data_IF_383263867490
#
_entry.id   IF_383263867490
#
_cell.length_a   1.000
_cell.length_b   1.000
_cell.length_c   1.000
_cell.angle_alpha   90.00
_cell.angle_beta   90.00
_cell.angle_gamma   90.00
#
_symmetry.space_group_name_H-M   'P 1'
#
loop_
_entity.id
_entity.type
_entity.pdbx_description
1 polymer ?
#
# COMPACT_ATOMS: atom_id res chain seq x y z
N UNK A 1 -43.03 -7.45 -10.24
CA UNK A 1 -42.09 -8.04 -9.87
C UNK A 1 -41.71 -9.23 -9.94
N UNK A 2 -40.34 -8.83 -10.95
CA UNK A 2 -39.56 -10.13 -11.44
C UNK A 2 -38.12 -9.64 -11.78
N UNK A 3 -37.49 -10.73 -11.39
CA UNK A 3 -35.96 -10.63 -10.72
C UNK A 3 -35.35 -11.91 -11.47
N UNK A 4 -34.98 -11.68 -12.80
CA UNK A 4 -34.28 -12.61 -13.24
C UNK A 4 -32.57 -12.29 -13.36
N UNK A 5 -31.69 -12.58 -12.53
CA UNK A 5 -30.58 -12.95 -13.25
C UNK A 5 -29.60 -12.90 -14.40
N UNK A 6 -28.70 -12.09 -14.29
CA UNK A 6 -27.41 -12.16 -15.15
C UNK A 6 -26.12 -11.62 -14.35
N UNK A 7 -25.48 -12.98 -13.81
CA UNK A 7 -24.03 -13.24 -13.22
C UNK A 7 -23.44 -13.16 -14.76
N UNK A 8 -22.49 -12.36 -14.91
CA UNK A 8 -21.04 -12.53 -16.07
C UNK A 8 -20.35 -12.66 -15.56
N UNK A 9 -19.91 -14.40 -15.53
CA UNK A 9 -18.76 -14.75 -15.29
C UNK A 9 -17.84 -14.19 -16.59
N UNK A 10 -16.41 -13.88 -16.45
CA UNK A 10 -15.53 -13.83 -17.37
C UNK A 10 -14.40 -14.45 -16.80
N UNK A 11 -14.48 -16.09 -17.48
CA UNK A 11 -13.33 -16.61 -17.29
C UNK A 11 -12.89 -17.18 -18.89
N UNK A 12 -11.95 -16.87 -19.07
CA UNK A 12 -11.01 -16.83 -20.43
C UNK A 12 -10.01 -16.10 -20.71
N UNK A 13 -8.82 -16.32 -21.15
CA UNK A 13 -7.90 -16.91 -21.40
C UNK A 13 -6.92 -17.15 -21.25
N UNK A 14 -6.90 -18.47 -21.23
CA UNK A 14 -4.95 -19.31 -21.41
C UNK A 14 -4.96 -19.45 -22.70
N UNK A 15 -3.33 -19.10 -23.05
CA UNK A 15 -2.88 -19.77 -24.08
C UNK A 15 -3.05 -18.90 -25.45
N UNK A 16 -1.81 -18.31 -25.40
CA UNK A 16 -0.75 -17.76 -26.79
C UNK A 16 0.21 -17.20 -26.24
N UNK A 17 1.14 -17.55 -26.88
CA UNK A 17 2.64 -16.97 -26.90
C UNK A 17 2.42 -15.29 -27.73
N UNK A 18 2.30 -14.19 -26.91
CA UNK A 18 2.02 -13.16 -27.42
C UNK A 18 3.56 -12.61 -27.79
N UNK A 19 3.87 -12.48 -28.70
CA UNK A 19 5.41 -11.40 -29.23
C UNK A 19 5.25 -10.22 -28.93
N UNK A 20 6.00 -9.80 -28.53
CA UNK A 20 5.92 -8.38 -27.46
C UNK A 20 5.38 -7.14 -29.03
N UNK A 21 4.63 -6.19 -28.38
CA UNK A 21 4.59 -4.78 -28.94
C UNK A 21 4.53 -3.81 -27.97
N UNK A 22 6.09 -3.36 -27.53
CA UNK A 22 6.51 -2.53 -27.01
C UNK A 22 5.41 -1.04 -27.48
N UNK A 23 4.26 -0.52 -27.08
CA UNK A 23 3.53 0.11 -27.22
C UNK A 23 3.85 2.19 -26.97
N UNK A 24 4.91 2.53 -27.76
CA UNK A 24 5.38 3.49 -27.70
C UNK A 24 4.50 5.06 -27.10
N UNK A 25 5.48 5.35 -26.32
CA UNK A 25 4.66 7.02 -25.56
C UNK A 25 3.69 7.60 -26.01
N UNK A 26 4.06 7.46 -27.73
CA UNK A 26 3.11 8.40 -28.48
C UNK A 26 1.45 7.94 -28.62
N UNK A 27 1.77 6.58 -28.77
CA UNK A 27 0.46 5.48 -29.32
C UNK A 27 -0.44 5.56 -27.70
N UNK A 28 -0.11 5.56 -26.80
CA UNK A 28 -0.66 5.36 -25.40
C UNK A 28 -1.41 6.74 -25.18
N UNK A 29 -0.54 7.67 -25.44
CA UNK A 29 -1.28 9.25 -25.28
C UNK A 29 -1.99 9.57 -26.65
N UNK A 30 -1.93 8.85 -27.47
CA UNK A 30 -2.87 8.81 -28.48
C UNK A 30 -4.12 8.26 -28.75
N UNK A 31 -3.80 6.64 -28.15
CA UNK A 31 -5.31 5.68 -27.76
C UNK A 31 -5.74 6.93 -26.78
N UNK A 32 -5.35 7.05 -26.06
CA UNK A 32 -5.91 7.61 -24.20
C UNK A 32 -7.01 8.61 -24.75
N UNK A 33 -6.20 9.50 -25.75
CA UNK A 33 -6.99 10.82 -26.18
C UNK A 33 -7.98 10.32 -27.24
N UNK A 34 -7.70 9.67 -28.03
CA UNK A 34 -8.73 9.14 -28.69
C UNK A 34 -10.49 8.86 -28.09
N UNK A 35 -9.89 7.77 -26.72
CA UNK A 35 -10.67 7.36 -26.03
C UNK A 35 -11.86 8.40 -25.38
N UNK A 36 -10.90 9.70 -24.92
CA UNK A 36 -11.15 10.63 -24.45
C UNK A 36 -12.47 11.52 -24.85
N UNK A 37 -11.52 11.46 -26.81
CA UNK A 37 -12.61 12.52 -27.77
C UNK A 37 -13.69 12.16 -28.43
N UNK A 38 -13.74 10.76 -27.76
CA UNK A 38 -14.79 10.50 -28.65
C UNK A 38 -16.01 10.47 -28.06
N UNK A 39 -16.63 11.06 -26.44
CA UNK A 39 -17.24 11.47 -25.51
C UNK A 39 -18.24 12.68 -25.80
N UNK A 40 -17.77 13.49 -27.04
CA UNK A 40 -18.68 14.36 -27.15
C UNK A 40 -19.89 14.64 -28.32
N UNK A 41 -21.07 13.63 -28.09
CA UNK A 41 -22.10 13.28 -28.08
C UNK A 41 -22.91 12.81 -27.52
N UNK A 42 -24.31 13.28 -26.39
CA UNK A 42 -25.40 12.38 -25.97
C UNK A 42 -25.01 11.41 -25.06
N UNK A 43 -25.65 11.42 -23.75
CA UNK A 43 -26.27 10.68 -22.78
C UNK A 43 -25.21 11.14 -21.64
N UNK A 44 -25.44 11.43 -20.46
CA UNK A 44 -24.97 11.49 -19.03
C UNK A 44 -24.84 9.92 -18.15
N UNK A 45 -25.34 8.89 -18.87
CA UNK A 45 -25.57 7.68 -18.38
C UNK A 45 -24.20 6.99 -19.11
N UNK A 46 -24.17 7.25 -20.51
CA UNK A 46 -23.11 6.88 -21.43
C UNK A 46 -21.70 6.96 -21.34
N UNK A 47 -21.71 8.54 -21.19
CA UNK A 47 -20.56 9.04 -20.52
C UNK A 47 -19.79 8.66 -19.45
N UNK A 48 -20.64 8.42 -18.55
CA UNK A 48 -19.97 8.13 -17.10
C UNK A 48 -19.75 6.37 -17.43
N UNK A 49 -20.23 5.42 -18.37
CA UNK A 49 -20.12 4.29 -18.42
C UNK A 49 -18.69 3.84 -19.40
N UNK A 50 -18.44 4.98 -20.11
CA UNK A 50 -17.48 4.93 -20.91
C UNK A 50 -16.16 5.84 -20.58
N UNK A 51 -16.33 6.86 -19.62
CA UNK A 51 -15.30 7.45 -18.69
C UNK A 51 -14.36 6.05 -17.91
N UNK A 52 -15.32 4.94 -16.81
CA UNK A 52 -14.90 4.51 -16.29
C UNK A 52 -14.72 3.32 -17.19
N UNK A 53 -15.21 2.62 -17.99
CA UNK A 53 -14.29 1.70 -19.30
C UNK A 53 -13.04 2.24 -19.40
N UNK A 54 -12.92 3.25 -19.79
CA UNK A 54 -11.38 4.21 -20.23
C UNK A 54 -10.23 4.27 -18.82
N UNK A 55 -10.78 4.36 -18.35
CA UNK A 55 -10.00 4.55 -16.97
C UNK A 55 -9.67 2.92 -16.33
N UNK A 56 -10.77 2.11 -16.46
CA UNK A 56 -9.85 0.53 -16.02
C UNK A 56 -9.55 0.19 -16.88
N UNK A 57 -9.72 0.19 -18.46
CA UNK A 57 -7.94 0.17 -19.49
C UNK A 57 -6.92 0.95 -19.19
N UNK A 58 -7.09 1.74 -18.53
CA UNK A 58 -5.74 2.45 -18.22
C UNK A 58 -4.73 2.11 -17.32
N UNK A 59 -5.94 1.39 -15.99
CA UNK A 59 -5.00 0.82 -15.07
C UNK A 59 -4.45 -0.23 -15.41
N UNK A 60 -5.73 -0.92 -16.34
CA UNK A 60 -4.96 -2.88 -16.76
C UNK A 60 -3.61 -2.37 -18.17
N UNK A 61 -3.54 -1.64 -18.38
CA UNK A 61 -2.13 -1.33 -18.94
C UNK A 61 -1.18 -1.26 -18.11
N UNK A 62 -1.25 -0.44 -17.24
CA UNK A 62 -0.38 0.36 -16.45
C UNK A 62 0.02 -1.44 -15.55
N UNK A 63 -0.84 -2.29 -14.84
CA UNK A 63 -0.71 -3.41 -14.17
C UNK A 63 0.25 -4.27 -15.33
N UNK A 64 -0.21 -4.61 -16.37
CA UNK A 64 0.86 -4.87 -17.53
C UNK A 64 2.24 -4.50 -17.58
N UNK A 65 2.58 -3.18 -17.91
CA UNK A 65 3.63 -2.89 -17.88
C UNK A 65 4.23 -2.83 -16.82
N UNK A 66 3.97 -2.59 -15.34
CA UNK A 66 4.26 -3.08 -14.25
C UNK A 66 4.69 -4.53 -14.07
N UNK A 67 3.93 -5.61 -14.69
CA UNK A 67 4.06 -6.85 -14.51
C UNK A 67 5.26 -7.08 -15.37
N UNK A 68 5.41 -6.55 -16.64
CA UNK A 68 6.84 -6.91 -17.61
C UNK A 68 7.96 -5.91 -17.02
N UNK A 69 7.90 -5.23 -16.68
CA UNK A 69 8.73 -4.45 -16.05
C UNK A 69 9.79 -5.25 -14.67
N UNK A 70 10.79 -6.11 -14.64
CA UNK A 70 11.27 -6.73 -13.90
C UNK A 70 11.97 -6.34 -12.55
N UNK A 71 11.57 -6.62 -11.63
CA UNK A 71 11.67 -6.04 -10.57
C UNK A 71 10.62 -5.81 -9.16
N UNK A 72 10.41 -5.30 -8.79
CA UNK A 72 9.58 -4.47 -7.96
C UNK A 72 8.25 -4.64 -8.33
N UNK A 73 7.86 -3.86 -9.73
CA UNK A 73 6.57 -3.43 -10.45
C UNK A 73 6.35 -5.09 -9.94
N UNK A 74 6.90 -5.79 -10.96
CA UNK A 74 6.60 -7.58 -11.16
C UNK A 74 6.08 -8.31 -10.20
N UNK A 75 7.05 -7.98 -8.63
CA UNK A 75 6.42 -8.57 -7.52
C UNK A 75 5.11 -7.69 -7.07
N UNK A 76 4.37 -6.94 -7.07
CA UNK A 76 3.52 -6.23 -6.66
C UNK A 76 2.55 -7.11 -7.83
N UNK A 77 2.47 -6.88 -9.05
CA UNK A 77 1.24 -7.39 -9.82
C UNK A 77 1.14 -8.43 -9.52
N UNK A 78 2.13 -9.67 -9.31
CA UNK A 78 1.87 -10.97 -8.82
C UNK A 78 0.99 -10.90 -7.52
N UNK A 79 1.89 -10.53 -6.62
CA UNK A 79 1.34 -10.31 -5.26
C UNK A 79 -0.16 -10.11 -5.66
N UNK A 80 -0.63 -8.65 -6.27
CA UNK A 80 -2.32 -8.55 -6.10
C UNK A 80 -2.55 -9.66 -7.12
N UNK A 81 -2.40 -10.40 -8.15
CA UNK A 81 -2.67 -11.70 -8.77
C UNK A 81 -3.19 -12.96 -8.02
N UNK A 82 -2.13 -13.73 -7.28
CA UNK A 82 -2.09 -13.91 -6.25
C UNK A 82 -3.35 -14.00 -4.64
N UNK A 83 -3.24 -13.11 -4.97
CA UNK A 83 -4.42 -12.61 -3.84
C UNK A 83 -6.00 -12.30 -4.24
N UNK A 84 -6.02 -12.09 -5.36
CA UNK A 84 -7.33 -12.25 -6.21
C UNK A 84 -7.72 -10.37 -5.87
N UNK A 85 -6.10 -9.50 -5.81
CA UNK A 85 -6.93 -8.54 -5.26
C UNK A 85 -7.37 -7.62 -6.52
N UNK A 86 -8.58 -6.72 -5.92
CA UNK A 86 -8.84 -5.57 -7.09
C UNK A 86 -8.20 -4.50 -7.43
N UNK A 87 -8.07 -3.61 -8.47
CA UNK A 87 -7.07 -2.57 -8.91
C UNK A 87 -8.28 -1.48 -9.39
N UNK A 88 -8.74 -0.78 -8.74
CA UNK A 88 -10.21 0.55 -9.26
C UNK A 88 -9.71 1.78 -9.03
N UNK A 89 -10.05 2.39 -10.03
CA UNK A 89 -10.64 3.76 -9.65
C UNK A 89 -11.81 4.43 -8.65
N UNK A 90 -11.86 5.08 -7.68
CA UNK A 90 -12.68 5.28 -6.32
C UNK A 90 -12.92 6.34 -6.21
N UNK A 91 -14.26 7.19 -6.19
CA UNK A 91 -14.22 8.65 -5.45
C UNK A 91 -14.50 8.17 -4.31
N UNK A 92 -13.60 7.69 -3.47
CA UNK A 92 -13.64 7.57 -2.11
C UNK A 92 -13.48 8.64 -1.46
N UNK A 93 -14.60 9.72 -1.58
CA UNK A 93 -14.52 10.87 -1.01
C UNK A 93 -14.60 10.98 0.78
N UNK A 94 -14.17 9.48 1.30
CA UNK A 94 -14.51 9.54 2.73
C UNK A 94 -13.05 9.87 3.09
N UNK A 95 -12.93 10.88 4.10
CA UNK A 95 -11.69 11.63 4.68
C UNK A 95 -11.23 10.68 5.65
N UNK A 96 -11.35 9.14 5.54
CA UNK A 96 -10.97 8.25 6.98
C UNK A 96 -10.56 6.93 6.46
N UNK A 97 -10.44 6.27 4.77
CA UNK A 97 -10.19 5.19 4.22
C UNK A 97 -8.96 5.83 3.93
N UNK A 98 -8.04 4.93 3.96
CA UNK A 98 -6.51 4.90 3.14
C UNK A 98 -7.25 4.16 2.00
N UNK A 99 -6.25 4.38 1.16
CA UNK A 99 -6.38 3.71 -0.24
C UNK A 99 -6.32 1.93 -0.07
N UNK A 100 -6.17 1.97 0.85
CA UNK A 100 -6.29 0.18 0.42
C UNK A 100 -7.08 -0.17 1.85
N UNK A 101 -8.15 -1.11 0.98
CA UNK A 101 -9.13 -1.68 1.70
C UNK A 101 -9.28 -2.71 1.48
N UNK A 102 -10.04 -3.49 2.22
CA UNK A 102 -10.93 -4.84 1.96
C UNK A 102 -12.34 -4.85 1.50
N UNK A 103 -12.63 -4.89 0.33
CA UNK A 103 -14.07 -5.84 -0.83
C UNK A 103 -14.81 -6.37 0.80
N UNK A 104 -15.53 -6.73 1.05
CA UNK A 104 -16.46 -7.23 1.75
C UNK A 104 -16.65 -6.70 3.41
N UNK A 105 -16.09 -5.12 4.01
CA UNK A 105 -15.91 -4.67 5.16
C UNK A 105 -17.47 -4.44 5.32
N UNK A 106 -18.59 -4.73 4.60
CA UNK A 106 -19.62 -4.77 4.94
C UNK A 106 -20.37 -5.99 4.89
N UNK A 107 -19.79 -7.44 4.42
CA UNK A 107 -20.43 -8.85 3.61
C UNK A 107 -19.73 -9.59 4.34
N UNK A 108 -20.22 -10.63 4.53
CA UNK A 108 -19.48 -11.82 5.04
C UNK A 108 -18.79 -12.78 4.52
N UNK A 109 -18.43 -12.32 3.55
CA UNK A 109 -17.65 -13.26 2.25
C UNK A 109 -16.22 -12.80 2.06
N UNK A 110 -15.28 -13.74 1.70
CA UNK A 110 -13.67 -13.39 2.01
C UNK A 110 -13.58 -12.51 1.79
N UNK A 111 -12.53 -11.71 2.63
CA UNK A 111 -12.05 -10.06 2.64
C UNK A 111 -11.02 -10.12 0.95
N UNK A 112 -11.31 -9.58 0.01
CA UNK A 112 -10.40 -9.38 -1.15
C UNK A 112 -9.72 -8.47 -0.80
N UNK A 113 -8.27 -8.11 -1.19
CA UNK A 113 -7.81 -7.11 -0.80
C UNK A 113 -8.11 -6.47 -2.18
N UNK A 114 -8.03 -4.58 -1.91
CA UNK A 114 -8.80 -3.37 -3.06
C UNK A 114 -7.35 -2.54 -2.85
N UNK A 115 -6.74 -2.23 -3.97
CA UNK A 115 -6.61 -0.80 -4.06
C UNK A 115 -6.91 0.04 -4.99
N UNK A 116 -7.41 1.32 -4.26
CA UNK A 116 -8.15 2.66 -5.17
C UNK A 116 -7.29 3.38 -5.07
N UNK A 117 -7.53 3.96 -6.46
CA UNK A 117 -7.15 5.61 -6.56
C UNK A 117 -8.44 6.34 -7.14
N UNK A 118 -8.16 7.65 -6.27
CA UNK A 118 -8.32 8.79 -6.41
C UNK A 118 -8.48 9.19 -7.95
N UNK A 119 -9.31 9.39 -8.41
CA UNK A 119 -9.36 10.18 -9.37
C UNK A 119 -9.16 11.44 -9.52
N UNK A 120 -10.02 12.29 -8.52
CA UNK A 120 -9.72 13.32 -7.96
C UNK A 120 -8.30 14.15 -8.23
N UNK A 121 -7.24 13.03 -8.34
CA UNK A 121 -5.97 13.00 -8.04
C UNK A 121 -4.81 13.56 -9.36
N UNK A 122 -6.20 12.95 -10.60
CA UNK A 122 -5.71 12.62 -11.99
C UNK A 122 -6.37 14.04 -12.82
N UNK A 123 -5.50 14.41 -13.26
CA UNK A 123 -5.47 15.69 -14.73
C UNK A 123 -5.16 14.69 -15.86
N UNK A 124 -5.77 14.78 -16.87
CA UNK A 124 -5.72 14.22 -18.17
C UNK A 124 -4.42 15.06 -18.93
N UNK A 125 -3.43 14.49 -19.74
CA UNK A 125 -3.62 13.15 -19.58
C UNK A 125 -3.02 12.40 -18.75
N UNK A 126 -3.62 11.17 -18.78
CA UNK A 126 -3.18 10.07 -17.14
C UNK A 126 -2.24 9.72 -17.51
N UNK A 127 -1.10 9.94 -16.57
CA UNK A 127 0.16 9.70 -16.53
C UNK A 127 0.50 8.20 -16.25
N UNK A 128 0.91 7.64 -17.16
CA UNK A 128 1.03 6.10 -17.04
C UNK A 128 2.43 5.59 -15.71
N UNK A 129 3.00 6.37 -15.21
CA UNK A 129 4.17 5.91 -14.43
C UNK A 129 3.57 6.68 -13.09
N UNK A 130 2.89 7.79 -12.88
CA UNK A 130 1.93 8.20 -11.63
C UNK A 130 1.05 7.26 -11.23
N UNK A 131 0.38 6.76 -11.87
CA UNK A 131 -0.22 5.64 -12.17
C UNK A 131 0.08 4.06 -11.38
N UNK A 132 1.30 4.06 -11.79
CA UNK A 132 1.80 3.00 -11.44
C UNK A 132 2.85 3.00 -9.81
N UNK A 133 3.22 4.19 -9.66
CA UNK A 133 3.30 4.65 -8.61
C UNK A 133 2.44 4.67 -7.55
N UNK A 134 1.38 5.42 -7.61
CA UNK A 134 0.16 5.05 -6.69
C UNK A 134 -0.49 3.75 -6.40
N UNK A 135 -0.54 2.58 -7.35
CA UNK A 135 -0.60 1.23 -7.40
C UNK A 135 0.36 0.97 -6.44
N UNK A 136 1.31 1.35 -6.71
CA UNK A 136 2.80 0.36 -6.24
C UNK A 136 2.63 1.19 -4.55
N UNK A 137 1.98 2.24 -4.27
CA UNK A 137 2.17 2.79 -2.80
C UNK A 137 1.20 1.77 -1.74
N UNK A 138 -0.16 1.87 -2.89
CA UNK A 138 -1.23 1.15 -1.64
C UNK A 138 -1.09 -0.26 -1.83
N UNK A 139 -0.99 -1.03 -2.83
CA UNK A 139 -0.33 -2.51 -2.73
C UNK A 139 0.86 -2.72 -1.89
N UNK A 140 1.83 -1.73 -1.44
CA UNK A 140 2.70 -1.84 -0.60
C UNK A 140 2.70 -1.94 0.98
N UNK A 141 1.36 -1.05 0.83
CA UNK A 141 0.48 -1.04 2.51
C UNK A 141 0.06 -2.22 3.06
N UNK A 142 -0.97 -2.86 1.41
CA UNK A 142 -1.78 -4.37 1.65
C UNK A 142 -0.53 -5.54 2.30
N UNK A 143 0.41 -5.21 1.19
CA UNK A 143 2.05 -6.59 1.78
C UNK A 143 2.56 -6.23 3.00
N UNK A 144 2.51 -5.01 3.46
CA UNK A 144 3.15 -4.82 4.65
C UNK A 144 2.03 -4.97 5.71
N UNK A 145 0.49 -5.35 5.87
CA UNK A 145 -0.29 -5.32 7.15
C UNK A 145 -0.01 -5.66 8.23
N UNK A 146 0.59 -6.36 8.05
CA UNK A 146 0.96 -7.04 9.42
C UNK A 146 2.69 -6.28 9.95
N UNK A 147 3.33 -5.36 9.22
CA UNK A 147 4.24 -4.61 9.59
C UNK A 147 3.87 -3.75 10.40
N UNK A 148 4.38 -3.25 11.56
CA UNK A 148 4.03 -2.33 12.38
C UNK A 148 4.12 -0.94 12.24
N UNK A 149 3.43 -0.27 12.34
CA UNK A 149 3.13 1.13 11.61
C UNK A 149 4.52 1.90 12.18
N UNK A 150 5.56 2.08 11.26
CA UNK A 150 6.86 2.50 11.45
C UNK A 150 7.60 3.42 10.69
N UNK A 151 8.56 4.06 10.87
CA UNK A 151 8.88 4.89 9.96
C UNK A 151 9.91 3.91 8.90
N UNK A 152 10.66 2.94 9.46
CA UNK A 152 10.72 1.70 8.18
C UNK A 152 9.58 1.00 7.34
N UNK A 153 8.37 0.86 7.67
CA UNK A 153 7.42 0.48 7.28
C UNK A 153 7.37 1.53 6.09
N UNK A 154 7.36 2.69 6.46
CA UNK A 154 6.81 4.07 5.42
C UNK A 154 8.26 3.58 4.04
N UNK A 155 9.53 3.96 5.11
CA UNK A 155 10.38 4.07 4.34
C UNK A 155 10.25 2.57 3.23
N UNK A 156 10.22 1.48 3.06
CA UNK A 156 9.93 0.56 2.59
C UNK A 156 9.01 0.84 1.14
N UNK A 157 7.67 1.49 1.81
CA UNK A 157 6.61 1.46 1.04
C UNK A 157 7.11 2.74 -0.14
N UNK A 158 7.95 3.76 0.36
CA UNK A 158 8.74 5.00 -0.60
C UNK A 158 9.47 4.34 -1.48
N UNK A 159 10.34 3.52 -1.16
CA UNK A 159 11.29 2.61 -1.78
C UNK A 159 10.20 1.81 -3.04
N UNK A 160 9.42 1.39 -2.71
CA UNK A 160 8.34 0.37 -3.53
C UNK A 160 8.04 1.46 -4.60
N UNK A 161 7.50 2.13 -4.16
CA UNK A 161 6.72 3.68 -4.95
C UNK A 161 8.28 4.12 -6.10
N UNK A 162 9.10 4.25 -5.74
CA UNK A 162 10.73 4.87 -6.38
C UNK A 162 10.93 4.03 -7.34
N UNK A 163 11.28 2.64 -7.04
CA UNK A 163 11.74 1.63 -7.87
C UNK A 163 10.79 1.61 -8.83
N UNK A 164 9.16 1.33 -8.77
CA UNK A 164 8.47 0.75 -9.57
C UNK A 164 8.66 2.04 -10.74
N UNK A 165 8.57 3.56 -10.34
CA UNK A 165 8.49 4.81 -10.80
C UNK A 165 10.18 4.60 -12.14
N UNK A 166 11.12 4.69 -11.45
CA UNK A 166 12.40 4.08 -12.03
C UNK A 166 11.79 3.00 -13.38
N UNK A 167 11.78 1.91 -12.89
CA UNK A 167 11.30 0.15 -13.87
C UNK A 167 10.44 0.79 -14.93
N UNK A 168 9.04 2.17 -14.81
CA UNK A 168 8.66 2.94 -15.87
C UNK A 168 9.45 3.53 -16.60
N UNK A 169 10.53 3.40 -16.16
CA UNK A 169 11.32 4.36 -17.14
C UNK A 169 11.51 5.81 -16.87
N UNK A 170 10.67 5.70 -15.58
CA UNK A 170 10.98 7.09 -14.92
C UNK A 170 12.63 7.69 -14.87
N UNK A 171 12.55 9.12 -14.69
CA UNK A 171 14.17 9.47 -14.23
C UNK A 171 14.10 10.45 -12.82
N UNK A 172 15.48 10.95 -12.29
CA UNK A 172 15.24 11.86 -11.46
C UNK A 172 14.94 13.36 -11.76
N UNK A 173 15.42 13.51 -13.25
CA UNK A 173 15.14 14.86 -13.84
C UNK A 173 13.55 15.53 -14.28
N UNK A 174 13.02 14.20 -14.36
CA UNK A 174 11.37 14.52 -14.79
C UNK A 174 10.91 14.66 -13.51
N UNK A 175 11.02 14.45 -11.86
CA UNK A 175 10.21 14.71 -11.41
C UNK A 175 9.94 16.51 -10.84
N UNK A 176 9.27 16.76 -10.72
CA UNK A 176 7.23 16.29 -10.25
C UNK A 176 6.65 16.15 -11.03
N UNK A 177 7.32 16.15 -12.53
CA UNK A 177 6.58 16.06 -13.95
C UNK A 177 6.13 14.34 -13.73
N UNK A 178 5.24 14.02 -13.51
CA UNK A 178 4.98 12.61 -14.12
C UNK A 178 4.11 12.50 -15.68
N UNK A 179 4.65 12.57 -16.79
CA UNK A 179 3.86 12.55 -18.35
C UNK A 179 3.30 13.57 -18.35
N UNK A 180 3.42 14.71 -17.84
CA UNK A 180 2.59 15.97 -18.12
C UNK A 180 1.84 16.25 -16.87
N UNK A 181 1.96 15.22 -15.84
CA UNK A 181 0.86 15.64 -14.74
C UNK A 181 2.49 15.95 -13.42
N UNK A 182 2.09 16.88 -12.82
CA UNK A 182 2.63 17.40 -11.69
C UNK A 182 1.62 16.83 -10.25
N UNK A 183 2.96 15.89 -9.59
CA UNK A 183 2.45 15.69 -8.37
C UNK A 183 3.73 15.57 -7.27
N UNK A 184 3.90 16.75 -6.60
CA UNK A 184 4.28 17.58 -5.67
C UNK A 184 4.68 16.21 -4.80
N UNK A 185 3.39 15.72 -4.08
CA UNK A 185 3.35 14.51 -2.80
C UNK A 185 3.90 12.98 -3.06
N UNK A 186 3.50 12.60 -4.19
CA UNK A 186 4.16 11.49 -5.08
C UNK A 186 5.73 11.46 -5.17
N UNK A 187 6.41 12.98 -5.95
CA UNK A 187 7.87 13.75 -5.84
C UNK A 187 8.46 13.64 -4.44
N UNK A 188 7.95 14.19 -3.89
CA UNK A 188 8.86 14.45 -2.45
C UNK A 188 8.57 12.74 -1.88
N UNK A 189 8.27 11.92 -2.10
CA UNK A 189 7.62 11.08 -1.05
C UNK A 189 9.00 9.93 -2.00
N UNK A 190 8.94 9.84 -3.28
CA UNK A 190 10.15 9.14 -4.33
C UNK A 190 11.34 10.06 -4.09
N UNK A 191 11.37 10.96 -3.97
CA UNK A 191 12.95 11.54 -3.23
C UNK A 191 13.54 11.23 -1.82
N UNK A 192 12.79 10.86 -1.11
CA UNK A 192 13.34 10.39 0.34
C UNK A 192 14.18 9.25 -0.03
N UNK A 193 13.83 8.54 -0.68
CA UNK A 193 14.37 6.92 -1.00
C UNK A 193 15.34 7.37 -2.15
N UNK A 194 15.15 8.53 -2.80
CA UNK A 194 16.18 8.84 -3.93
C UNK A 194 17.61 9.13 -3.01
N UNK A 195 17.25 10.33 -2.04
CA UNK A 195 18.34 10.89 -1.44
C UNK A 195 18.93 10.42 -0.56
N UNK A 196 18.36 9.31 0.13
CA UNK A 196 18.75 8.56 1.24
C UNK A 196 19.20 7.11 1.69
N UNK A 197 20.18 6.51 1.51
CA UNK A 197 20.31 5.19 2.52
C UNK A 197 18.82 4.76 3.01
N UNK A 198 18.70 3.61 3.20
CA UNK A 198 17.62 3.18 4.19
C UNK A 198 17.69 3.50 5.60
N UNK A 199 19.06 3.87 6.34
CA UNK A 199 18.66 4.07 7.62
C UNK A 199 18.32 5.53 7.64
N UNK A 200 19.20 6.71 6.73
CA UNK A 200 18.85 8.03 6.60
C UNK A 200 17.73 8.57 6.42
N UNK A 201 16.71 7.59 5.02
CA UNK A 201 15.29 7.68 4.63
C UNK A 201 14.74 7.51 6.03
N UNK A 202 14.73 6.31 7.12
CA UNK A 202 13.94 6.61 8.42
C UNK A 202 14.35 7.54 9.10
N UNK A 203 15.46 7.92 9.27
CA UNK A 203 15.90 9.22 9.98
C UNK A 203 14.74 10.64 9.48
N UNK A 204 14.73 10.63 8.54
CA UNK A 204 14.03 11.80 8.18
C UNK A 204 12.60 11.61 7.91
N UNK A 205 12.12 10.17 7.86
CA UNK A 205 10.87 9.98 8.06
C UNK A 205 10.45 10.03 9.80
N UNK A 206 11.80 10.08 10.31
CA UNK A 206 11.36 10.46 11.94
C UNK A 206 11.29 11.56 12.61
N UNK A 207 11.60 12.31 11.66
CA UNK A 207 12.11 14.09 11.88
C UNK A 207 10.64 14.50 11.05
N UNK A 208 9.80 13.69 10.80
CA UNK A 208 8.91 13.74 10.24
C UNK A 208 7.26 13.48 10.88
N UNK A 209 7.85 13.01 12.24
CA UNK A 209 6.75 12.20 13.08
C UNK A 209 6.71 10.99 13.14
N UNK A 210 7.09 10.03 12.07
CA UNK A 210 7.42 8.37 12.12
C UNK A 210 7.81 8.56 13.40
N UNK A 211 6.92 7.41 14.25
CA UNK A 211 7.91 6.21 14.71
C UNK A 211 8.47 5.29 14.41
N UNK A 212 10.27 5.15 15.20
CA UNK A 212 10.62 3.88 14.37
C UNK A 212 10.08 2.85 14.76
N UNK A 213 10.59 1.29 14.96
CA UNK A 213 10.59 -0.07 15.18
C UNK A 213 11.27 0.20 16.60
N UNK A 214 12.41 0.91 16.69
CA UNK A 214 13.65 0.78 18.04
C UNK A 214 12.46 1.84 19.11
N UNK A 215 11.62 2.78 18.79
CA UNK A 215 11.25 3.93 19.41
C UNK A 215 10.00 3.19 20.07
N UNK A 216 9.10 2.44 19.06
CA UNK A 216 7.97 1.19 19.03
C UNK A 216 8.56 0.00 20.07
N UNK A 217 9.23 -0.35 20.02
CA UNK A 217 10.20 -1.70 20.83
C UNK A 217 10.29 -1.14 22.66
N UNK A 218 10.89 0.23 22.78
CA UNK A 218 11.22 0.99 23.90
C UNK A 218 9.81 1.34 24.65
N UNK A 219 8.74 1.63 23.60
CA UNK A 219 7.54 1.99 24.60
C UNK A 219 6.90 0.44 24.82
N UNK A 220 6.98 -0.07 23.99
CA UNK A 220 6.43 -1.79 24.48
C UNK A 220 6.70 -2.14 25.72
N UNK A 221 8.17 -2.14 25.60
CA UNK A 221 8.87 -2.52 26.87
C UNK A 221 8.43 -2.00 28.28
N UNK A 222 8.34 -0.81 27.98
CA UNK A 222 8.08 0.11 29.03
C UNK A 222 6.58 -0.13 29.51
N UNK A 223 6.00 -0.16 28.67
CA UNK A 223 4.73 -0.78 29.38
C UNK A 223 4.14 -2.12 29.86
N UNK A 224 5.25 -3.03 29.07
CA UNK A 224 5.11 -4.26 29.47
C UNK A 224 5.54 -4.25 31.30
N UNK A 225 6.55 -3.63 31.34
CA UNK A 225 7.22 -3.70 32.88
C UNK A 225 6.20 -2.90 33.88
N UNK A 226 5.22 -2.00 33.57
CA UNK A 226 4.57 -1.22 34.06
C UNK A 226 3.24 -2.02 34.17
N UNK A 227 2.62 -2.96 33.38
CA UNK A 227 1.83 -3.64 33.28
C UNK A 227 2.17 -4.82 34.58
N UNK A 228 3.21 -5.59 34.81
CA UNK A 228 3.81 -6.03 34.95
C UNK A 228 3.99 -5.69 37.07
N UNK A 229 4.51 -4.68 36.73
CA UNK A 229 4.40 -3.76 38.37
C UNK A 229 3.08 -3.62 39.14
N UNK A 230 1.58 -3.44 37.71
CA UNK A 230 0.49 -3.47 38.21
C UNK A 230 0.19 -4.99 38.89
N UNK A 231 0.57 -5.90 37.92
CA UNK A 231 0.01 -7.41 38.32
C UNK A 231 0.46 -7.73 39.52
N UNK A 232 1.90 -7.40 40.03
CA UNK A 232 1.86 -7.56 41.42
C UNK A 232 1.32 -6.72 42.68
N UNK A 233 1.00 -5.28 42.33
CA UNK A 233 0.23 -4.87 43.24
C UNK A 233 -1.10 -5.50 43.05
N UNK A 234 -1.60 -5.62 42.49
CA UNK A 234 -3.23 -6.36 42.32
C UNK A 234 -3.22 -8.26 42.95
N UNK A 235 -1.98 -8.47 42.94
CA UNK A 235 -1.78 -9.99 43.53
C UNK A 235 -1.45 -9.50 45.00
N UNK A 236 -0.76 -8.52 45.49
CA UNK A 236 -0.82 -8.03 47.06
C UNK A 236 -2.13 -7.80 47.73
N UNK A 237 -2.79 -6.91 46.87
CA UNK A 237 -4.05 -6.77 47.44
C UNK A 237 -5.32 -7.85 47.49
N UNK A 238 -5.36 -8.93 46.42
CA UNK A 238 -5.76 -9.83 46.41
C UNK A 238 -5.41 -10.92 47.85
N UNK A 239 -4.36 -10.84 47.97
CA UNK A 239 -3.57 -11.69 49.57
C UNK A 239 -4.42 -11.16 50.66
N UNK A 240 -4.91 -9.71 50.73
CA UNK A 240 -5.43 -9.59 51.84
C UNK A 240 -7.43 -9.62 51.69
N UNK A 241 -8.00 -10.10 52.25
CA UNK A 241 -9.73 -10.38 52.50
C UNK A 241 -10.17 -9.21 52.58
N UNK A 242 -10.47 -8.70 51.49
CA UNK A 242 -11.75 -7.12 51.49
C UNK A 242 -13.18 -7.07 50.83
N UNK A 243 -13.44 -8.08 50.99
CA UNK A 243 -15.32 -8.34 50.22
C UNK A 243 -15.03 -7.70 48.94
N UNK A 244 -13.63 -7.66 48.29
CA UNK A 244 -13.50 -6.98 46.84
C UNK A 244 -12.56 -7.44 45.84
N UNK A 245 -12.48 -9.41 46.23
CA UNK A 245 -11.68 -9.92 45.47
C UNK A 245 -12.33 -10.34 43.74
N UNK A 246 -13.73 -10.26 43.57
CA UNK A 246 -13.98 -10.74 42.22
C UNK A 246 -13.71 -9.28 41.49
N UNK A 247 -13.66 -7.89 41.94
CA UNK A 247 -12.89 -7.02 41.49
C UNK A 247 -11.97 -7.11 40.73
N UNK A 248 -10.56 -7.35 42.03
CA UNK A 248 -9.51 -7.29 41.83
C UNK A 248 -8.80 -8.52 40.97
N UNK A 249 -9.71 -9.70 40.66
CA UNK A 249 -9.26 -10.78 39.66
C UNK A 249 -9.71 -10.20 38.63
N UNK A 250 -10.62 -9.64 38.31
CA UNK A 250 -11.47 -8.89 36.87
C UNK A 250 -10.45 -7.98 36.19
N UNK A 251 -9.66 -7.04 37.25
CA UNK A 251 -8.45 -6.12 37.23
C UNK A 251 -7.51 -7.13 36.89
N UNK A 252 -6.82 -8.35 37.30
CA UNK A 252 -5.75 -9.11 36.67
C UNK A 252 -6.00 -9.98 35.90
N UNK A 253 -7.09 -9.77 34.99
CA UNK A 253 -7.45 -10.87 34.02
C UNK A 253 -6.98 -9.81 32.97
N UNK A 254 -7.67 -8.40 33.04
CA UNK A 254 -7.65 -7.33 32.01
C UNK A 254 -5.78 -7.09 32.21
N UNK A 255 -4.75 -6.73 33.23
CA UNK A 255 -3.65 -6.72 33.30
C UNK A 255 -2.75 -7.67 32.38
N UNK A 256 -3.36 -9.31 32.36
CA UNK A 256 -2.78 -10.44 31.73
C UNK A 256 -3.04 -9.99 30.80
N UNK A 257 -4.44 -9.82 29.75
CA UNK A 257 -4.43 -9.88 28.47
C UNK A 257 -3.63 -8.85 27.75
N UNK A 258 -3.86 -7.64 28.61
CA UNK A 258 -2.55 -6.21 28.21
C UNK A 258 -1.62 -6.73 27.90
N UNK A 259 -0.46 -7.32 28.77
CA UNK A 259 0.62 -8.16 28.65
C UNK A 259 1.00 -9.03 27.93
N UNK A 260 0.15 -10.00 27.74
CA UNK A 260 -0.17 -10.89 27.08
C UNK A 260 0.07 -9.99 24.91
N UNK A 261 -0.94 -9.03 24.95
CA UNK A 261 -1.27 -7.82 23.99
C UNK A 261 0.45 -7.26 23.46
N UNK A 262 0.66 -6.90 24.21
CA UNK A 262 2.01 -5.42 24.34
C UNK A 262 3.31 -6.52 24.05
N UNK A 263 3.36 -8.05 24.55
CA UNK A 263 4.33 -8.91 23.91
C UNK A 263 4.15 -9.14 22.67
N UNK A 264 2.74 -9.59 22.25
CA UNK A 264 2.25 -9.99 20.75
C UNK A 264 2.85 -8.86 19.83
N UNK A 265 2.80 -7.79 19.95
CA UNK A 265 3.45 -6.54 19.42
C UNK A 265 4.65 -6.18 19.48
N UNK A 266 4.81 -6.84 20.55
CA UNK A 266 6.83 -6.50 20.85
C UNK A 266 7.26 -7.75 19.60
N UNK A 267 7.07 -8.57 20.17
CA UNK A 267 7.43 -9.78 18.91
C UNK A 267 6.88 -9.46 17.40
N UNK A 268 6.26 -8.90 17.03
CA UNK A 268 6.00 -8.15 15.41
C UNK A 268 6.88 -6.97 15.58
N UNK A 269 6.80 -5.89 15.92
CA UNK A 269 8.34 -5.41 15.95
C UNK A 269 9.59 -5.91 15.73
N UNK A 270 10.11 -6.88 16.02
CA UNK A 270 11.28 -7.43 16.21
C UNK A 270 11.48 -8.37 15.19
N UNK A 271 9.99 -8.96 14.49
CA UNK A 271 10.29 -9.94 13.54
C UNK A 271 10.32 -8.73 11.96
N UNK A 272 9.65 -7.51 12.08
CA UNK A 272 9.74 -6.26 11.15
C UNK A 272 11.00 -5.66 11.29
N UNK A 273 11.51 -6.09 12.43
CA UNK A 273 13.04 -5.31 12.66
C UNK A 273 13.93 -5.99 11.67
N UNK A 274 13.97 -7.44 11.45
CA UNK A 274 14.51 -8.10 10.69
C UNK A 274 14.41 -8.41 9.41
N UNK A 275 12.84 -8.01 8.90
CA UNK A 275 12.78 -7.88 7.88
C UNK A 275 12.77 -7.00 7.15
N UNK A 276 13.25 -5.55 8.07
CA UNK A 276 13.69 -4.17 7.05
C UNK A 276 15.11 -4.72 7.00
N UNK A 277 15.75 -5.07 7.91
CA UNK A 277 17.42 -5.52 7.81
C UNK A 277 17.69 -6.28 6.29
N UNK A 278 16.63 -6.81 6.15
CA UNK A 278 16.83 -8.03 5.00
C UNK A 278 16.67 -6.80 3.52
N UNK A 279 16.13 -6.03 4.07
CA UNK A 279 15.23 -5.11 2.78
C UNK A 279 16.46 -4.39 2.32
N UNK A 280 16.94 -3.92 3.58
CA UNK A 280 18.22 -2.88 4.07
C UNK A 280 19.70 -3.75 2.82
N UNK A 281 19.69 -4.64 2.98
CA UNK A 281 20.55 -5.48 1.91
C UNK A 281 20.45 -5.72 0.71
N UNK A 282 18.59 -5.85 0.73
CA UNK A 282 18.14 -5.73 -0.89
C UNK A 282 18.63 -4.60 -1.63
N UNK A 283 18.23 -3.48 -1.18
CA UNK A 283 18.60 -2.17 -1.53
C UNK A 283 20.05 -1.89 -1.26
N UNK A 284 20.51 -2.18 -1.26
CA UNK A 284 21.75 -1.47 -1.08
C UNK A 284 22.42 -2.55 -2.58
N UNK A 285 22.38 -3.43 -3.23
CA UNK A 285 22.41 -4.72 -3.84
C UNK A 285 21.49 -3.97 -5.03
N UNK A 286 20.11 -3.65 -5.16
CA UNK A 286 19.69 -2.70 -6.21
C UNK A 286 20.14 -1.15 -6.66
N UNK A 287 20.80 -0.74 -5.07
CA UNK A 287 20.96 0.13 -6.20
C UNK A 287 22.63 0.77 -6.93
N UNK A 288 23.44 -0.35 -6.17
CA UNK A 288 24.46 -1.13 -6.65
C UNK A 288 24.75 -1.59 -8.44
N UNK A 289 23.75 -2.21 -8.45
CA UNK A 289 23.15 -2.57 -9.79
C UNK A 289 22.49 -2.20 -10.58
N UNK A 290 21.92 -0.96 -10.25
CA UNK A 290 21.04 0.28 -11.31
C UNK A 290 21.77 1.47 -10.86
N UNK A 291 23.30 1.86 -10.62
CA UNK A 291 23.83 3.04 -11.01
C UNK A 291 24.34 3.26 -12.39
N UNK A 292 23.85 4.53 -12.83
CA UNK A 292 24.40 4.74 -13.72
C UNK A 292 26.15 4.69 -14.14
N UNK A 293 26.07 3.89 -15.05
CA UNK A 293 28.17 3.97 -15.32
C UNK A 293 28.76 5.33 -15.74
#
# INVERSE_FOLDING_TARGET
MQRSVLAVLMSAALGAPASAQVVSDSQFASELGKALAQSVSSGQDLSKSMEQKGLSRALERVMVAMYDAPGTGESIVQWLRDHNAAVEFSDITMEKRSSHAWLGDFVPEPRKPAVYITPLLLKPPLSYRLLGTLVAQEASELMLEKFPESAEKRYIVLARMAETYFELGGTRIALPDFDGTIDEDAASKIQVWIENAPEQGVDVLRGQGHKTLRDLQGELLAEQSRLQALLAAIDQRLSVPSGYEADYEAEKAQALEQIDLAAKKLDAAKKAEAEFKAFQRYETEWLMSHRPS
#
